data_IF_831882673579
#
_entry.id   IF_831882673579
#
_cell.length_a   1.000
_cell.length_b   1.000
_cell.length_c   1.000
_cell.angle_alpha   90.00
_cell.angle_beta   90.00
_cell.angle_gamma   90.00
#
_symmetry.space_group_name_H-M   'P 1'
#
loop_
_entity.id
_entity.type
_entity.pdbx_description
1 polymer ?
#
# COMPACT_ATOMS: atom_id res chain seq x y z
N UNK A 1 -2.09 7.40 18.48
CA UNK A 1 -1.92 6.78 17.63
C UNK A 1 -2.43 7.23 16.21
N UNK A 2 -1.49 7.57 15.50
CA UNK A 2 -1.70 8.45 13.98
C UNK A 2 -1.05 6.79 13.05
N UNK A 3 -1.74 6.84 11.91
CA UNK A 3 -1.32 5.55 11.08
C UNK A 3 -0.07 6.07 10.72
N UNK A 4 1.24 5.36 10.47
CA UNK A 4 2.31 5.82 9.45
C UNK A 4 2.05 5.46 8.16
N UNK A 5 2.39 6.80 7.80
CA UNK A 5 2.54 7.31 6.16
C UNK A 5 3.51 7.18 5.43
N UNK A 6 3.94 6.13 4.58
CA UNK A 6 4.42 6.14 3.26
C UNK A 6 4.49 7.32 2.03
N UNK A 7 5.20 7.89 1.58
CA UNK A 7 4.58 8.60 0.26
C UNK A 7 5.94 7.87 -0.62
N UNK A 8 4.97 6.95 -1.51
CA UNK A 8 5.26 6.59 -2.66
C UNK A 8 5.04 6.85 -4.39
N UNK A 9 5.41 6.63 -4.67
CA UNK A 9 5.91 7.28 -6.26
C UNK A 9 5.39 6.29 -7.02
N UNK A 10 4.10 6.29 -7.57
CA UNK A 10 3.62 4.94 -8.41
C UNK A 10 2.83 5.53 -10.28
N UNK A 11 3.33 5.03 -10.87
CA UNK A 11 3.95 5.60 -12.01
C UNK A 11 4.14 7.05 -12.42
N UNK A 12 3.09 8.23 -12.90
CA UNK A 12 3.64 9.64 -12.46
C UNK A 12 2.27 10.58 -11.46
N UNK A 13 2.40 9.08 -10.09
CA UNK A 13 1.76 10.06 -9.02
C UNK A 13 1.93 9.27 -7.84
N UNK A 14 2.33 10.44 -7.09
CA UNK A 14 2.25 9.98 -5.63
C UNK A 14 1.30 10.10 -4.53
N UNK A 15 1.49 8.98 -4.22
CA UNK A 15 0.36 8.25 -2.87
C UNK A 15 0.97 8.28 -1.84
N UNK A 16 0.22 9.04 -0.93
CA UNK A 16 0.52 8.02 0.88
C UNK A 16 0.11 7.05 0.76
N UNK A 17 0.64 5.74 1.69
CA UNK A 17 -0.22 4.76 1.71
C UNK A 17 0.21 4.80 3.31
N UNK A 18 -0.78 4.19 4.09
CA UNK A 18 -0.55 3.54 5.40
C UNK A 18 0.00 2.19 5.38
N UNK A 19 0.95 2.46 6.13
CA UNK A 19 1.94 0.84 6.65
C UNK A 19 1.22 0.28 7.22
N UNK A 20 0.97 -1.24 6.66
CA UNK A 20 -0.11 -2.27 7.05
C UNK A 20 0.75 -3.33 7.20
N UNK A 21 1.65 -3.64 8.21
CA UNK A 21 2.36 -5.43 8.57
C UNK A 21 1.20 -6.46 8.23
N UNK A 22 0.08 -6.06 8.61
CA UNK A 22 -1.05 -7.54 8.56
C UNK A 22 -1.68 -7.34 7.54
N UNK A 23 -1.28 -6.47 5.91
CA UNK A 23 -1.93 -6.75 5.06
C UNK A 23 -1.19 -7.61 4.19
N UNK A 24 -1.76 -8.69 3.26
CA UNK A 24 -0.76 -9.24 2.22
C UNK A 24 -0.33 -8.64 1.38
N UNK A 25 -1.45 -7.43 1.14
CA UNK A 25 -1.36 -6.80 -0.44
C UNK A 25 -1.67 -5.31 -0.06
N UNK A 26 -0.84 -4.38 -1.16
CA UNK A 26 -0.68 -2.94 -1.24
C UNK A 26 -2.35 -3.01 -2.23
N UNK A 27 -3.07 -1.61 -1.54
CA UNK A 27 -4.40 -1.25 -2.44
C UNK A 27 -4.34 0.11 -2.47
N UNK A 28 -5.25 0.70 -3.47
CA UNK A 28 -5.45 1.80 -3.85
C UNK A 28 -6.88 1.81 -3.49
N UNK A 29 -7.35 2.98 -3.18
CA UNK A 29 -8.67 3.61 -3.85
C UNK A 29 -8.77 4.00 -4.89
N UNK A 30 -10.51 4.03 -5.54
CA UNK A 30 -11.00 4.43 -6.45
C UNK A 30 -10.37 5.94 -6.76
N UNK A 31 -10.21 6.66 -5.84
CA UNK A 31 -9.50 8.23 -6.08
C UNK A 31 -8.36 8.47 -6.41
N UNK A 32 -7.40 7.64 -6.21
CA UNK A 32 -5.99 7.26 -6.51
C UNK A 32 -5.80 6.99 -8.04
N UNK A 33 -7.03 5.81 -8.25
CA UNK A 33 -7.12 4.98 -9.41
C UNK A 33 -7.34 6.39 -10.66
N UNK A 34 -8.61 6.99 -10.45
CA UNK A 34 -8.93 7.89 -11.22
C UNK A 34 -7.71 9.11 -11.18
N UNK A 35 -7.05 9.82 -10.66
CA UNK A 35 -5.75 10.38 -10.24
C UNK A 35 -4.67 9.66 -11.93
N UNK A 36 -5.03 8.55 -11.04
CA UNK A 36 -3.86 7.92 -12.79
C UNK A 36 -4.08 8.04 -13.84
N UNK A 37 -5.40 8.60 -14.30
CA UNK A 37 -6.34 8.44 -15.23
C UNK A 37 -7.41 7.13 -15.88
N UNK A 38 -7.17 6.44 -14.81
CA UNK A 38 -8.33 5.68 -14.93
C UNK A 38 -7.72 4.55 -15.69
N UNK A 39 -6.44 3.97 -15.93
CA UNK A 39 -5.85 3.01 -16.53
C UNK A 39 -6.47 1.49 -16.47
N UNK A 40 -6.51 0.92 -17.90
CA UNK A 40 -7.12 -0.39 -17.90
C UNK A 40 -6.70 -1.38 -16.82
N UNK A 41 -7.61 -1.89 -15.97
CA UNK A 41 -7.15 -3.31 -15.26
C UNK A 41 -7.42 -4.76 -15.48
N UNK A 42 -6.73 -5.29 -14.74
CA UNK A 42 -7.30 -6.79 -15.37
C UNK A 42 -8.16 -7.34 -14.17
N UNK A 43 -8.87 -8.40 -14.65
CA UNK A 43 -9.00 -9.32 -12.97
C UNK A 43 -8.29 -9.55 -12.37
N UNK A 44 -8.67 -9.74 -11.00
CA UNK A 44 -7.72 -9.84 -9.68
C UNK A 44 -7.27 -11.47 -9.98
N UNK A 45 -6.40 -12.27 -9.70
CA UNK A 45 -6.11 -13.54 -10.35
C UNK A 45 -6.60 -14.05 -8.53
N UNK A 46 -5.95 -13.18 -7.65
CA UNK A 46 -6.25 -13.69 -5.87
C UNK A 46 -7.93 -13.33 -5.27
N UNK A 47 -8.41 -14.12 -4.64
CA UNK A 47 -9.12 -14.01 -4.05
C UNK A 47 -9.11 -13.14 -2.50
N UNK A 48 -8.78 -12.17 -2.13
CA UNK A 48 -8.77 -11.63 -0.90
C UNK A 48 -9.57 -11.55 -0.14
N UNK A 49 -9.60 -12.17 1.42
CA UNK A 49 -10.49 -11.46 2.14
C UNK A 49 -10.02 -10.52 3.56
N UNK A 50 -10.61 -9.62 3.97
CA UNK A 50 -10.29 -8.57 4.69
C UNK A 50 -10.07 -9.64 6.28
N UNK A 51 -9.35 -9.26 7.58
CA UNK A 51 -8.60 -10.04 8.37
C UNK A 51 -10.55 -10.37 9.20
N UNK A 52 -11.61 -8.97 8.84
CA UNK A 52 -12.63 -9.73 9.52
C UNK A 52 -13.81 -10.95 8.31
N UNK A 53 -13.29 -11.18 7.63
CA UNK A 53 -13.51 -12.50 6.96
C UNK A 53 -14.46 -12.16 5.80
N UNK A 54 -14.56 -10.44 5.23
CA UNK A 54 -15.66 -9.91 4.85
C UNK A 54 -14.59 -9.87 3.38
N UNK A 55 -15.63 -10.34 1.98
CA UNK A 55 -15.39 -9.92 0.76
C UNK A 55 -14.43 -8.58 0.36
N UNK A 56 -13.48 -8.36 0.20
CA UNK A 56 -12.93 -6.95 -0.24
C UNK A 56 -13.38 -7.27 -1.98
N UNK A 57 -14.72 -6.09 -2.44
CA UNK A 57 -15.11 -5.64 -3.66
C UNK A 57 -13.69 -4.69 -4.23
N UNK A 58 -13.01 -5.66 -5.37
CA UNK A 58 -12.05 -5.23 -6.51
C UNK A 58 -12.43 -4.61 -7.40
N UNK A 59 -12.13 -3.65 -7.96
CA UNK A 59 -12.11 -3.28 -9.38
C UNK A 59 -11.15 -4.09 -10.00
N UNK A 60 -9.99 -4.47 -9.99
CA UNK A 60 -9.00 -5.16 -10.75
C UNK A 60 -7.54 -4.94 -9.99
N UNK A 61 -6.83 -5.71 -10.57
CA UNK A 61 -5.21 -5.22 -10.30
C UNK A 61 -4.45 -4.61 -11.68
N UNK A 62 -3.26 -4.10 -11.63
CA UNK A 62 -2.44 -4.11 -12.49
C UNK A 62 -0.89 -3.88 -12.03
N UNK A 63 -0.21 -4.41 -12.98
CA UNK A 63 1.37 -3.90 -12.88
C UNK A 63 1.79 -2.58 -13.00
N UNK A 64 2.55 -1.96 -11.97
CA UNK A 64 2.34 -0.30 -12.26
C UNK A 64 4.28 -0.66 -12.08
N UNK A 65 4.70 1.05 -12.46
CA UNK A 65 6.04 1.27 -12.12
C UNK A 65 5.97 1.93 -10.82
N UNK A 66 6.86 1.75 -9.79
CA UNK A 66 6.90 1.89 -8.29
C UNK A 66 8.58 2.64 -8.03
N UNK A 67 8.51 3.66 -7.14
CA UNK A 67 9.92 4.17 -7.03
C UNK A 67 9.89 4.83 -5.55
N UNK A 68 10.77 4.45 -5.18
CA UNK A 68 11.18 4.80 -3.59
C UNK A 68 12.64 4.96 -3.44
N UNK A 69 12.90 5.68 -3.00
CA UNK A 69 14.40 6.19 -2.85
C UNK A 69 15.27 5.93 -4.03
N UNK A 70 16.06 4.61 -3.68
CA UNK A 70 16.92 4.47 -4.88
C UNK A 70 16.21 3.13 -5.32
N UNK A 71 15.04 2.82 -4.99
CA UNK A 71 14.74 1.80 -5.52
C UNK A 71 13.12 1.55 -6.40
N UNK A 72 13.47 1.23 -7.82
CA UNK A 72 12.30 0.92 -8.60
C UNK A 72 12.36 -0.54 -9.11
N UNK A 73 10.96 -0.73 -9.44
CA UNK A 73 10.32 -1.88 -9.03
C UNK A 73 9.24 -1.96 -10.30
N UNK A 74 8.63 -3.41 -10.62
CA UNK A 74 7.23 -3.32 -11.35
C UNK A 74 6.24 -4.23 -10.35
N UNK A 75 5.62 -4.05 -9.71
CA UNK A 75 4.51 -4.34 -8.79
C UNK A 75 3.14 -4.52 -8.75
N UNK A 76 2.78 -5.36 -8.14
CA UNK A 76 0.94 -6.06 -8.91
C UNK A 76 0.54 -4.65 -7.85
N UNK A 77 -0.67 -3.48 -8.40
CA UNK A 77 -1.39 -3.07 -7.45
C UNK A 77 -2.74 -2.83 -7.73
N UNK A 78 -3.39 -3.49 -6.44
CA UNK A 78 -5.03 -3.76 -6.57
C UNK A 78 -5.46 -1.92 -6.53
N UNK A 79 -6.91 -2.63 -6.94
CA UNK A 79 -7.76 -1.09 -6.81
C UNK A 79 -8.94 -1.69 -6.11
N UNK A 80 -9.65 -1.30 -4.91
CA UNK A 80 -10.75 -1.42 -4.20
C UNK A 80 -11.75 -0.18 -4.25
N UNK A 81 -13.17 -0.43 -4.10
CA UNK A 81 -13.96 0.47 -4.13
C UNK A 81 -13.59 1.56 -3.11
N UNK A 82 -14.61 2.96 -3.20
CA UNK A 82 -14.13 3.65 -2.43
C UNK A 82 -14.75 3.71 -1.07
N UNK A 83 -14.50 4.64 -0.34
CA UNK A 83 -14.11 4.82 1.44
C UNK A 83 -12.95 3.34 2.01
N UNK A 84 -11.54 3.38 1.37
CA UNK A 84 -10.69 2.84 2.06
C UNK A 84 -9.43 3.41 1.72
N UNK A 85 -8.95 3.12 3.32
CA UNK A 85 -7.25 3.77 3.33
C UNK A 85 -6.44 3.33 1.62
N UNK A 86 -4.97 4.24 1.26
CA UNK A 86 -4.21 3.60 0.50
C UNK A 86 -3.17 2.46 1.67
N UNK A 87 -3.65 0.99 1.29
CA UNK A 87 -2.81 0.38 2.39
C UNK A 87 -1.29 -0.01 1.95
N UNK A 88 -0.38 -0.44 2.50
CA UNK A 88 0.89 -0.54 2.04
C UNK A 88 1.02 -1.98 3.00
N UNK A 89 0.92 -3.30 2.27
CA UNK A 89 1.08 -4.49 2.67
C UNK A 89 1.85 -5.11 2.05
N UNK A 90 2.63 -6.21 2.57
CA UNK A 90 3.77 -6.91 2.65
C UNK A 90 4.65 -6.92 1.54
N UNK A 91 3.30 -7.13 0.68
CA UNK A 91 4.07 -7.85 -0.93
C UNK A 91 4.80 -6.15 -1.33
N UNK A 92 4.59 -5.06 -1.17
CA UNK A 92 5.42 -3.82 -1.24
C UNK A 92 6.58 -3.51 -0.42
N UNK A 93 6.06 -3.58 0.69
CA UNK A 93 7.35 -3.89 2.41
C UNK A 93 8.19 -4.02 1.81
N UNK A 94 8.42 -5.46 1.42
CA UNK A 94 9.37 -6.75 1.19
C UNK A 94 10.36 -6.34 0.19
N UNK A 95 9.47 -5.34 -0.81
CA UNK A 95 10.47 -5.29 -2.09
C UNK A 95 11.40 -3.92 -2.10
N UNK A 96 10.56 -3.02 -1.32
CA UNK A 96 10.82 -1.82 -1.16
C UNK A 96 12.09 -1.15 0.30
N UNK A 97 11.92 -2.60 0.92
CA UNK A 97 12.74 -2.97 2.08
C UNK A 97 12.42 -1.82 3.21
N UNK A 98 11.32 -1.75 3.25
CA UNK A 98 10.48 -1.19 4.30
C UNK A 98 10.30 -1.24 5.68
N UNK A 99 11.28 -2.74 6.53
CA UNK A 99 10.52 -2.82 7.50
C UNK A 99 11.95 -2.05 8.18
N UNK A 100 12.80 -1.53 7.82
CA UNK A 100 13.22 -0.75 8.82
C UNK A 100 12.24 0.45 9.33
N UNK A 101 12.35 0.96 8.61
CA UNK A 101 11.25 1.78 8.80
C UNK A 101 9.97 1.84 9.68
N UNK A 102 9.42 0.89 9.83
CA UNK A 102 8.84 0.36 10.77
C UNK A 102 9.32 0.32 12.21
N UNK A 103 10.42 -0.44 12.37
CA UNK A 103 10.94 -0.14 13.40
C UNK A 103 11.06 0.93 14.10
N UNK A 104 11.74 2.29 13.37
CA UNK A 104 11.93 3.02 13.05
C UNK A 104 10.60 4.52 13.97
N UNK A 105 9.52 3.95 13.29
CA UNK A 105 8.51 4.74 13.76
C UNK A 105 7.78 3.85 15.02
N UNK A 106 7.79 2.79 15.30
CA UNK A 106 7.59 2.36 16.48
C UNK A 106 8.45 3.22 17.89
N UNK A 107 9.25 2.80 17.21
CA UNK A 107 10.80 3.19 18.64
C UNK A 107 10.49 4.88 18.53
N UNK A 108 10.02 5.45 17.46
CA UNK A 108 9.80 6.96 17.86
C UNK A 108 8.05 6.94 18.58
N UNK A 109 7.52 6.17 18.16
CA UNK A 109 5.75 6.31 18.92
C UNK A 109 5.91 5.69 20.56
N UNK A 110 6.76 4.98 20.73
CA UNK A 110 7.10 4.65 22.07
C UNK A 110 7.98 5.79 23.28
N UNK A 111 7.17 6.15 23.66
CA UNK A 111 8.09 7.09 25.09
C UNK A 111 9.06 6.06 25.40
N UNK A 112 9.68 4.78 25.07
CA UNK A 112 11.17 4.63 25.38
C UNK A 112 12.33 5.35 25.03
N UNK A 113 12.37 6.63 25.52
CA UNK A 113 13.75 7.39 25.54
C UNK A 113 14.22 7.67 26.80
N UNK A 114 13.53 6.96 27.91
CA UNK A 114 14.08 7.12 29.35
C UNK A 114 14.16 5.54 29.99
N UNK A 115 15.33 4.71 29.29
CA UNK A 115 15.61 3.83 30.37
C UNK A 115 16.93 4.15 30.46
#
# INVERSE_FOLDING_TARGET
DHPIQIPIQIDAVQVNFELDTGSRITIINEYVWKLMGKPKLHPVKLTYNSFSGHPIPFKGEKMIKVNYNDRCAQLPLVICDNNRNNILGRNWINVLHLSNKTLDAIVSDSSIQNI
#
